data_IF_778642189644
#
_entry.id   IF_778642189644
#
_cell.length_a   1.000
_cell.length_b   1.000
_cell.length_c   1.000
_cell.angle_alpha   90.00
_cell.angle_beta   90.00
_cell.angle_gamma   90.00
#
_symmetry.space_group_name_H-M   'P 1'
#
loop_
_entity.id
_entity.type
_entity.pdbx_description
1 polymer ?
#
# COMPACT_ATOMS: atom_id res chain seq x y z
N UNK A 1 -28.12 2.50 -6.52
CA UNK A 1 -27.96 3.04 -5.51
C UNK A 1 -26.49 3.14 -5.80
N UNK A 2 -25.48 4.66 -5.60
CA UNK A 2 -24.01 4.26 -6.02
C UNK A 2 -24.03 4.16 -4.63
N UNK A 3 -22.85 3.49 -4.22
CA UNK A 3 -22.31 3.36 -2.78
C UNK A 3 -21.15 3.88 -2.73
N UNK A 4 -20.71 5.15 -2.50
CA UNK A 4 -18.97 5.54 -2.07
C UNK A 4 -19.34 5.33 -0.19
N UNK A 5 -18.05 4.12 -0.64
CA UNK A 5 -17.30 4.19 1.27
C UNK A 5 -16.27 4.42 1.46
N UNK A 6 -15.93 5.38 2.70
CA UNK A 6 -14.65 5.76 2.79
C UNK A 6 -13.81 5.33 3.83
N UNK A 7 -12.50 5.29 4.36
CA UNK A 7 -11.84 4.43 5.04
C UNK A 7 -10.57 5.28 5.21
N UNK A 8 -9.73 5.73 6.38
CA UNK A 8 -8.57 5.81 6.52
C UNK A 8 -7.89 5.33 7.66
N UNK A 9 -6.59 4.42 7.53
CA UNK A 9 -5.92 4.30 8.33
C UNK A 9 -4.67 4.73 8.22
N UNK A 10 -3.55 4.80 9.60
CA UNK A 10 -2.18 4.48 9.48
C UNK A 10 -1.45 3.56 9.70
N UNK A 11 0.06 3.72 9.36
CA UNK A 11 0.71 2.60 9.11
C UNK A 11 2.23 3.19 9.84
N UNK A 12 2.67 2.64 11.02
CA UNK A 12 3.76 3.24 11.25
C UNK A 12 5.52 2.39 10.31
N UNK A 13 5.70 3.47 9.93
CA UNK A 13 6.86 3.00 8.40
C UNK A 13 8.08 3.25 9.16
N UNK A 14 9.25 2.39 9.25
CA UNK A 14 10.53 2.40 9.82
C UNK A 14 11.23 3.55 8.78
N UNK A 15 12.98 4.12 9.18
CA UNK A 15 13.50 4.67 7.86
C UNK A 15 14.10 4.28 6.84
N UNK A 16 14.23 5.25 6.18
CA UNK A 16 14.67 4.77 4.51
C UNK A 16 13.43 3.60 3.66
N UNK A 17 13.62 3.28 2.73
CA UNK A 17 12.61 2.09 2.22
C UNK A 17 12.08 0.89 3.29
N UNK A 18 11.36 1.51 3.69
CA UNK A 18 10.19 0.78 4.41
C UNK A 18 9.10 -0.29 3.61
N UNK A 19 8.98 -1.29 3.36
CA UNK A 19 7.59 -1.88 2.71
C UNK A 19 6.70 -2.71 4.03
N UNK A 20 5.06 -2.28 3.63
CA UNK A 20 4.25 -2.95 4.14
C UNK A 20 3.11 -3.32 4.06
N UNK A 21 3.33 -4.80 4.26
CA UNK A 21 1.97 -5.71 3.68
C UNK A 21 0.72 -4.44 4.16
N UNK A 22 -0.13 -4.24 3.56
CA UNK A 22 -1.48 -3.69 3.83
C UNK A 22 -3.05 -4.46 3.12
N UNK A 23 -2.44 -5.73 2.52
CA UNK A 23 -3.57 -6.88 1.69
C UNK A 23 -4.76 -6.67 2.78
N UNK A 24 -4.72 -7.16 3.94
CA UNK A 24 -5.30 -7.70 5.08
C UNK A 24 -6.50 -6.00 5.97
N UNK A 25 -5.68 -5.27 5.55
CA UNK A 25 -6.35 -3.80 5.69
C UNK A 25 -7.20 -3.76 4.86
N UNK A 26 -6.93 -3.22 3.30
CA UNK A 26 -7.79 -3.37 2.36
C UNK A 26 -8.76 -4.37 2.60
N UNK A 27 -8.47 -5.81 2.34
CA UNK A 27 -9.91 -6.72 2.10
C UNK A 27 -10.68 -6.33 3.25
N UNK A 28 -10.67 -6.20 4.76
CA UNK A 28 -11.14 -5.73 6.00
C UNK A 28 -12.14 -4.44 5.37
N UNK A 29 -11.74 -3.28 4.66
CA UNK A 29 -12.12 -2.38 4.32
C UNK A 29 -13.32 -2.12 2.97
N UNK A 30 -12.61 -3.43 2.01
CA UNK A 30 -13.40 -3.64 1.28
C UNK A 30 -14.71 -4.80 1.81
N UNK A 31 -14.82 -5.69 2.39
CA UNK A 31 -15.58 -6.28 3.33
C UNK A 31 -16.21 -5.48 3.80
N UNK A 32 -15.79 -4.54 4.32
CA UNK A 32 -17.36 -3.34 5.29
C UNK A 32 -17.23 -2.54 4.42
N UNK A 33 -17.12 -2.78 2.93
CA UNK A 33 -18.00 -1.50 2.15
C UNK A 33 -19.36 -2.22 2.14
N UNK A 34 -19.49 -3.21 1.80
CA UNK A 34 -20.70 -4.09 1.30
C UNK A 34 -20.79 -4.04 -0.28
N UNK A 35 -19.89 -3.07 -0.77
CA UNK A 35 -19.68 -3.24 -2.94
C UNK A 35 -19.46 -4.33 -3.25
N UNK A 36 -20.76 -5.00 -3.95
CA UNK A 36 -20.88 -6.13 -4.46
C UNK A 36 -19.40 -5.93 -6.17
N UNK A 37 -19.90 -5.04 -6.17
CA UNK A 37 -19.44 -4.68 -7.75
C UNK A 37 -18.20 -3.06 -7.78
N UNK A 38 -17.64 -3.17 -8.04
CA UNK A 38 -16.96 -1.63 -8.21
C UNK A 38 -14.99 -1.61 -8.15
N UNK A 39 -14.63 -0.69 -7.83
CA UNK A 39 -13.16 0.14 -7.80
C UNK A 39 -13.06 0.19 -6.23
N UNK A 40 -11.88 -0.25 -5.73
CA UNK A 40 -10.89 0.26 -4.58
C UNK A 40 -9.97 1.57 -5.12
N UNK A 41 -10.14 2.42 -4.61
CA UNK A 41 -9.47 3.29 -4.90
C UNK A 41 -8.40 3.49 -3.65
N UNK A 42 -7.40 3.59 -3.92
CA UNK A 42 -6.03 3.91 -1.95
C UNK A 42 -5.28 5.20 -2.82
N UNK A 43 -5.50 5.83 -1.72
CA UNK A 43 -4.72 7.07 -1.71
C UNK A 43 -3.53 7.47 -0.69
N UNK A 44 -2.16 7.37 -1.05
CA UNK A 44 -0.96 7.34 0.23
C UNK A 44 -1.05 9.64 0.70
N UNK A 45 -1.18 9.79 1.43
CA UNK A 45 -0.85 11.11 1.79
C UNK A 45 0.72 11.46 1.92
N UNK A 46 0.63 12.40 1.36
CA UNK A 46 2.59 13.29 1.55
C UNK A 46 2.95 12.12 -0.36
N UNK A 47 4.37 13.22 0.04
CA UNK A 47 5.37 12.90 -1.56
C UNK A 47 5.80 11.78 -1.07
N UNK A 48 6.49 11.34 -0.02
CA UNK A 48 7.60 10.02 -0.24
C UNK A 48 6.99 8.98 0.11
N UNK A 49 5.72 8.56 0.10
CA UNK A 49 5.06 7.07 -0.05
C UNK A 49 4.39 6.98 -1.01
N UNK A 50 4.56 5.40 -1.54
CA UNK A 50 3.89 5.02 -3.02
C UNK A 50 2.78 3.66 -2.06
N UNK A 51 1.55 3.40 -2.93
CA UNK A 51 1.40 2.35 -3.21
C UNK A 51 1.12 1.64 -3.76
N UNK A 52 1.34 0.38 -4.02
CA UNK A 52 1.81 -1.08 -5.33
C UNK A 52 1.77 -2.13 -4.81
N UNK A 53 1.02 -2.89 -5.76
CA UNK A 53 1.01 -4.56 -5.70
C UNK A 53 1.99 -5.27 -5.72
N UNK A 54 2.32 -6.16 -4.95
CA UNK A 54 4.16 -7.27 -5.23
C UNK A 54 3.16 -8.47 -4.93
N UNK A 55 3.90 -9.25 -4.98
CA UNK A 55 4.21 -10.47 -4.25
C UNK A 55 4.82 -10.26 -3.03
N UNK A 56 4.12 -10.53 -1.81
CA UNK A 56 4.71 -10.04 -0.21
C UNK A 56 5.39 -11.05 -0.13
N UNK A 57 7.01 -11.75 -0.66
CA UNK A 57 7.77 -12.62 -0.49
C UNK A 57 9.13 -12.52 0.15
N UNK A 58 9.95 -12.68 1.19
CA UNK A 58 11.34 -12.15 1.56
C UNK A 58 11.97 -11.63 0.12
N UNK A 59 12.20 -12.08 -0.46
CA UNK A 59 13.09 -12.05 -1.87
C UNK A 59 12.68 -10.85 -2.71
N UNK A 60 11.47 -10.68 -3.27
CA UNK A 60 10.68 -9.73 -3.58
C UNK A 60 10.85 -8.52 -3.48
N UNK A 61 10.72 -8.39 -1.96
CA UNK A 61 10.51 -7.22 -0.80
C UNK A 61 12.14 -6.81 -1.17
N UNK A 62 13.40 -7.80 -0.91
CA UNK A 62 14.73 -6.91 -0.83
C UNK A 62 15.27 -6.73 -2.22
N UNK A 63 14.68 -7.39 -3.36
CA UNK A 63 14.46 -7.27 -4.59
C UNK A 63 14.14 -5.70 -5.05
N UNK A 64 13.15 -5.26 -4.47
CA UNK A 64 12.25 -3.85 -4.29
C UNK A 64 13.17 -2.86 -3.89
N UNK A 65 13.53 -3.37 -2.68
CA UNK A 65 14.42 -2.25 -2.09
C UNK A 65 15.60 -2.37 -2.60
N UNK A 66 16.47 -2.98 -3.11
CA UNK A 66 17.58 -2.86 -3.68
C UNK A 66 17.04 -1.96 -5.07
N UNK A 67 16.53 -1.88 -6.09
CA UNK A 67 16.04 -1.26 -6.85
C UNK A 67 15.79 0.03 -6.74
N UNK A 68 14.98 -0.21 -5.39
CA UNK A 68 14.79 1.55 -4.94
C UNK A 68 16.10 2.46 -4.60
N UNK A 69 16.96 1.82 -3.84
CA UNK A 69 18.05 2.48 -3.50
C UNK A 69 18.71 2.38 -4.80
N UNK A 70 19.13 1.70 -5.76
CA UNK A 70 19.75 1.75 -6.41
C UNK A 70 19.38 2.99 -7.53
N UNK A 71 17.81 3.03 -7.98
CA UNK A 71 17.46 4.32 -8.62
C UNK A 71 17.81 5.87 -7.96
N UNK A 72 16.89 6.05 -6.59
CA UNK A 72 17.09 6.65 -5.69
C UNK A 72 18.38 6.35 -4.43
N UNK A 73 19.24 6.62 -4.84
CA UNK A 73 20.11 6.11 -3.36
C UNK A 73 20.02 7.39 -2.37
N UNK A 74 19.90 6.80 -0.93
CA UNK A 74 20.06 7.46 -0.01
C UNK A 74 21.30 8.07 0.12
N UNK A 75 21.24 9.65 0.33
CA UNK A 75 22.35 10.67 0.54
C UNK A 75 23.14 10.48 1.72
#
# INVERSE_FOLDING_TARGET
MNSIFIRDFSIKMGRGVDIKDITDIVNKAVTESQVKEGVAHLTSIGSTGSITTIEYEPGAIEDLKRAINELAPPH
#
